data_IF_250270012410
#
_entry.id   IF_250270012410
#
_cell.length_a   1.000
_cell.length_b   1.000
_cell.length_c   1.000
_cell.angle_alpha   90.00
_cell.angle_beta   90.00
_cell.angle_gamma   90.00
#
_symmetry.space_group_name_H-M   'P 1'
#
loop_
_entity.id
_entity.type
_entity.pdbx_description
1 polymer ?
#
# COMPACT_ATOMS: atom_id res chain seq x y z
N UNK A 1 0.26 -20.76 15.08
CA UNK A 1 -1.03 -20.44 14.60
C UNK A 1 -1.97 -20.37 16.10
N UNK A 2 -1.42 -20.33 17.11
CA UNK A 2 -1.31 -20.45 18.64
C UNK A 2 -2.42 -19.11 18.72
N UNK A 3 -1.67 -17.69 18.22
CA UNK A 3 -1.94 -16.41 18.43
C UNK A 3 -3.54 -15.99 17.71
N UNK A 4 -3.96 -16.96 16.36
CA UNK A 4 -4.67 -16.43 15.61
C UNK A 4 -5.93 -17.24 16.18
N UNK A 5 -5.59 -18.28 16.87
CA UNK A 5 -6.77 -19.46 17.49
C UNK A 5 -7.15 -18.95 18.51
N UNK A 6 -6.22 -18.42 19.51
CA UNK A 6 -6.49 -17.62 20.51
C UNK A 6 -7.64 -16.21 20.21
N UNK A 7 -7.27 -15.42 19.75
CA UNK A 7 -8.09 -14.41 19.12
C UNK A 7 -9.63 -14.97 18.81
N UNK A 8 -9.45 -15.79 18.18
CA UNK A 8 -10.55 -16.83 17.53
C UNK A 8 -11.67 -17.00 18.66
N UNK A 9 -10.93 -17.86 19.83
CA UNK A 9 -11.74 -18.42 20.78
C UNK A 9 -11.83 -17.23 21.90
N UNK A 10 -11.82 -16.20 21.87
CA UNK A 10 -12.04 -14.78 22.42
C UNK A 10 -13.15 -14.21 21.56
N UNK A 11 -12.82 -14.31 20.84
CA UNK A 11 -14.22 -12.68 19.94
C UNK A 11 -14.86 -13.34 19.21
N UNK A 12 -14.80 -14.99 18.64
CA UNK A 12 -15.62 -15.93 18.10
C UNK A 12 -15.84 -16.94 18.44
N UNK A 13 -16.31 -17.63 19.50
CA UNK A 13 -16.16 -18.56 20.26
C UNK A 13 -16.67 -19.74 19.68
N UNK A 14 -17.94 -19.40 18.64
CA UNK A 14 -18.80 -20.51 18.06
C UNK A 14 -18.14 -20.66 16.86
N UNK A 15 -16.99 -20.42 15.89
CA UNK A 15 -16.40 -20.30 14.86
C UNK A 15 -15.16 -21.59 14.96
N UNK A 16 -15.31 -22.72 14.37
CA UNK A 16 -13.99 -23.31 14.24
C UNK A 16 -12.82 -22.82 13.69
N UNK A 17 -11.64 -23.31 15.07
CA UNK A 17 -10.18 -22.59 15.38
C UNK A 17 -9.28 -23.03 14.61
N UNK A 18 -9.57 -24.61 13.85
CA UNK A 18 -8.35 -25.32 12.96
C UNK A 18 -8.81 -24.45 11.80
N UNK A 19 -7.33 -23.34 10.63
CA UNK A 19 -7.49 -22.81 9.34
C UNK A 19 -7.76 -23.89 8.33
N UNK A 20 -8.30 -24.15 7.57
CA UNK A 20 -8.78 -24.88 6.48
C UNK A 20 -7.25 -24.87 5.37
N UNK A 21 -7.13 -23.58 5.33
CA UNK A 21 -5.98 -23.44 4.77
C UNK A 21 -5.18 -22.15 5.29
N UNK A 22 -3.80 -22.31 4.78
CA UNK A 22 -2.96 -21.31 5.23
C UNK A 22 -1.85 -21.00 4.19
N UNK A 23 -2.02 -19.66 3.98
CA UNK A 23 -1.02 -18.71 3.03
C UNK A 23 -0.67 -17.65 3.73
N UNK A 24 1.20 -17.58 2.89
CA UNK A 24 2.13 -16.73 3.34
C UNK A 24 1.83 -15.43 2.03
N UNK A 25 2.14 -14.70 2.66
CA UNK A 25 2.20 -13.17 1.56
C UNK A 25 2.95 -12.02 1.78
N UNK A 26 3.49 -11.46 1.21
CA UNK A 26 4.16 -10.14 1.51
C UNK A 26 3.91 -9.02 1.82
N UNK A 27 4.07 -8.17 2.34
CA UNK A 27 3.69 -6.71 2.79
C UNK A 27 5.36 -6.15 2.42
N UNK A 28 5.35 -4.77 1.47
CA UNK A 28 6.69 -3.98 1.48
C UNK A 28 5.89 -2.64 2.30
N UNK A 29 6.69 -2.30 2.96
CA UNK A 29 6.53 -1.07 3.88
C UNK A 29 7.31 0.25 3.81
N UNK A 30 6.34 0.97 3.74
CA UNK A 30 7.22 2.37 3.82
C UNK A 30 7.38 2.87 5.09
N UNK A 31 8.28 3.86 6.09
CA UNK A 31 8.63 3.84 7.06
C UNK A 31 7.43 4.54 8.13
N UNK A 32 6.55 5.10 7.26
CA UNK A 32 5.02 5.85 7.63
C UNK A 32 3.92 4.63 7.02
N UNK A 33 4.05 3.51 6.67
CA UNK A 33 2.92 2.80 6.14
C UNK A 33 2.24 3.64 5.81
N UNK A 34 2.48 4.68 4.49
CA UNK A 34 1.50 5.18 3.82
C UNK A 34 2.35 4.52 2.06
N UNK A 35 1.74 5.07 0.92
CA UNK A 35 2.39 4.15 -0.05
C UNK A 35 2.99 5.59 -0.70
N UNK A 36 3.79 4.83 -1.94
CA UNK A 36 4.12 5.85 -3.00
C UNK A 36 3.63 6.26 -4.28
N UNK A 37 3.02 6.99 -5.00
CA UNK A 37 2.34 7.36 -5.64
C UNK A 37 3.52 8.46 -6.45
N UNK A 38 4.03 8.78 -7.37
CA UNK A 38 5.09 9.91 -7.63
C UNK A 38 5.96 9.80 -9.02
N UNK A 39 6.30 10.06 -9.94
CA UNK A 39 7.23 10.75 -10.90
C UNK A 39 8.23 10.49 -10.42
N UNK A 40 9.44 9.26 -10.78
CA UNK A 40 10.92 8.99 -10.59
C UNK A 40 11.57 10.81 -10.69
N UNK A 41 12.05 11.12 -9.28
CA UNK A 41 12.58 12.77 -9.33
C UNK A 41 13.50 12.45 -10.34
N UNK A 42 14.55 12.13 -11.35
CA UNK A 42 15.42 12.39 -11.95
C UNK A 42 14.10 12.04 -13.50
N UNK A 43 14.21 10.76 -13.81
CA UNK A 43 13.82 10.30 -15.34
C UNK A 43 11.70 10.73 -15.10
N UNK A 44 11.50 11.92 -15.56
CA UNK A 44 9.73 12.30 -15.43
C UNK A 44 8.59 11.24 -16.44
N UNK A 45 9.65 10.61 -17.07
CA UNK A 45 8.48 9.87 -17.77
C UNK A 45 8.22 8.66 -17.19
N UNK A 46 8.94 8.20 -16.03
CA UNK A 46 8.49 6.96 -15.25
C UNK A 46 7.76 7.18 -14.18
N UNK A 47 6.72 6.94 -14.04
CA UNK A 47 5.54 6.42 -13.06
C UNK A 47 5.99 5.61 -11.71
N UNK A 48 5.61 5.62 -10.35
CA UNK A 48 6.51 5.21 -9.38
C UNK A 48 4.52 4.58 -8.80
N UNK A 49 4.90 3.35 -8.09
CA UNK A 49 3.56 2.93 -7.55
C UNK A 49 3.92 1.66 -6.60
N UNK A 50 4.44 2.37 -5.14
CA UNK A 50 5.49 1.04 -4.51
C UNK A 50 5.04 1.26 -2.79
N UNK A 51 5.50 0.94 -1.98
CA UNK A 51 5.31 0.50 -0.41
C UNK A 51 3.93 0.87 -0.12
N UNK A 52 2.61 -0.14 -0.48
CA UNK A 52 1.48 -0.33 -0.30
C UNK A 52 0.89 -0.99 1.15
N UNK A 53 2.38 -1.05 2.11
CA UNK A 53 2.04 -1.17 3.44
C UNK A 53 0.87 -2.23 4.04
N UNK A 54 0.52 -3.31 2.98
CA UNK A 54 -0.50 -4.46 2.90
C UNK A 54 -2.00 -3.46 3.66
N UNK A 55 -2.08 -2.62 2.88
CA UNK A 55 -3.27 -1.76 2.40
C UNK A 55 -3.59 -1.66 1.31
N UNK A 56 -2.71 -1.63 -0.01
CA UNK A 56 -3.02 -1.15 -1.11
C UNK A 56 -3.81 -1.86 -1.97
N UNK A 57 -4.19 -3.52 -1.51
CA UNK A 57 -5.14 -4.01 -2.95
C UNK A 57 -6.50 -3.31 -2.65
N UNK A 58 -7.42 -3.01 -1.43
CA UNK A 58 -8.53 -1.89 -1.68
C UNK A 58 -8.64 -0.77 -2.48
N UNK A 59 -7.16 -0.33 -2.58
CA UNK A 59 -7.31 1.32 -3.31
C UNK A 59 -6.88 0.71 -4.85
N UNK A 60 -6.19 -0.46 -4.85
CA UNK A 60 -5.57 -0.99 -6.62
C UNK A 60 -6.50 -0.13 -7.78
N UNK A 61 -8.03 -0.17 -7.88
CA UNK A 61 -8.62 0.49 -9.26
C UNK A 61 -8.52 2.00 -9.35
N UNK A 62 -8.44 2.77 -7.43
CA UNK A 62 -8.12 4.12 -8.22
C UNK A 62 -6.87 4.54 -7.89
N UNK A 63 -6.15 3.54 -7.15
CA UNK A 63 -4.53 4.21 -8.03
C UNK A 63 -3.85 3.56 -9.57
N UNK A 64 -4.66 2.76 -10.43
CA UNK A 64 -4.57 2.77 -11.28
C UNK A 64 -5.25 3.48 -12.25
N UNK A 65 -6.14 4.33 -11.60
CA UNK A 65 -6.59 5.37 -12.59
C UNK A 65 -5.73 7.00 -12.19
N UNK A 66 -5.42 6.86 -11.00
CA UNK A 66 -4.41 7.91 -10.54
C UNK A 66 -3.57 7.96 -11.76
N UNK A 67 -2.30 6.36 -11.60
CA UNK A 67 -1.15 6.03 -12.13
C UNK A 67 -1.32 6.49 -13.69
N UNK A 68 -2.45 5.65 -14.31
CA UNK A 68 -2.86 5.92 -16.14
C UNK A 68 -2.71 7.55 -16.07
N UNK A 69 -3.99 8.23 -15.11
CA UNK A 69 -3.58 9.86 -15.66
C UNK A 69 -1.88 10.77 -15.44
N UNK A 70 -1.22 10.36 -14.56
CA UNK A 70 0.46 10.42 -14.18
C UNK A 70 0.86 10.14 -15.80
N UNK A 71 1.06 9.02 -15.98
CA UNK A 71 1.47 8.21 -17.25
C UNK A 71 1.10 9.05 -18.43
N UNK A 72 -0.21 9.19 -18.67
CA UNK A 72 -0.75 10.42 -19.65
C UNK A 72 -0.33 11.31 -19.83
N UNK A 73 0.31 12.21 -18.39
CA UNK A 73 0.57 13.64 -18.40
C UNK A 73 -0.79 14.29 -17.91
N UNK A 74 -1.99 13.81 -17.80
CA UNK A 74 -3.34 14.61 -17.17
C UNK A 74 -2.78 14.95 -16.15
N UNK A 75 -3.52 15.70 -15.37
CA UNK A 75 -3.63 16.28 -13.92
C UNK A 75 -4.42 14.67 -13.06
N UNK A 76 -3.73 14.30 -11.89
CA UNK A 76 -4.27 13.31 -11.31
C UNK A 76 -5.56 13.32 -10.31
N UNK A 77 -6.32 12.80 -10.49
CA UNK A 77 -7.76 13.24 -9.82
C UNK A 77 -7.67 13.56 -8.18
N UNK A 78 -6.67 12.82 -7.58
CA UNK A 78 -6.46 13.36 -6.39
C UNK A 78 -5.29 14.27 -5.56
N UNK A 79 -5.08 15.00 -4.78
CA UNK A 79 -3.81 14.98 -4.37
C UNK A 79 -2.59 13.83 -3.97
N UNK A 80 -1.75 14.37 -4.84
CA UNK A 80 -0.57 13.25 -4.60
C UNK A 80 0.81 14.04 -3.56
N UNK A 81 0.56 15.42 -3.13
CA UNK A 81 1.21 15.74 -2.11
C UNK A 81 1.47 15.06 -0.90
N UNK A 82 0.75 13.96 -0.39
CA UNK A 82 0.84 13.23 0.60
C UNK A 82 1.65 11.70 0.29
N UNK A 83 1.81 11.71 -0.72
CA UNK A 83 2.09 10.28 -1.45
C UNK A 83 3.82 10.36 -2.24
N UNK A 84 4.05 11.73 -2.58
CA UNK A 84 5.29 11.90 -3.13
C UNK A 84 6.41 10.92 -2.49
N UNK A 85 7.63 10.34 -3.26
CA UNK A 85 8.71 9.97 -2.55
C UNK A 85 9.14 10.97 -1.73
N UNK A 86 9.61 12.03 -2.27
CA UNK A 86 10.59 13.31 -1.49
C UNK A 86 9.81 13.74 0.41
N UNK A 87 9.13 13.00 0.70
CA UNK A 87 8.35 13.37 1.97
C UNK A 87 9.82 12.38 2.81
N UNK A 88 10.16 11.13 2.30
CA UNK A 88 11.22 10.77 3.13
C UNK A 88 12.94 11.62 2.99
N UNK A 89 12.61 12.32 1.93
CA UNK A 89 13.98 13.00 1.92
C UNK A 89 14.13 14.48 2.74
N UNK A 90 13.28 15.09 2.79
CA UNK A 90 13.22 16.51 3.49
C UNK A 90 14.11 16.89 4.43
N UNK A 91 14.75 15.49 5.36
CA UNK A 91 15.60 15.98 6.56
C UNK A 91 17.41 15.39 5.99
N UNK A 92 17.22 15.41 4.65
CA UNK A 92 19.14 14.70 4.06
C UNK A 92 19.85 15.16 3.12
N UNK A 93 19.59 16.94 3.08
CA UNK A 93 20.47 17.52 2.33
C UNK A 93 20.70 18.92 3.42
#
# INVERSE_FOLDING_TARGET
MDKIKGIIATHFPTLEREPRVVETCIYTNTPDADFVLDHHPVWKNVVIAAGFSGHGFKLAPVVGKVLSQMATGQKPSYDMTPFRIDRFFKNKL
#
